data_IF_513867011468
#
_entry.id   IF_513867011468
#
_cell.length_a   1.000
_cell.length_b   1.000
_cell.length_c   1.000
_cell.angle_alpha   90.00
_cell.angle_beta   90.00
_cell.angle_gamma   90.00
#
_symmetry.space_group_name_H-M   'P 1'
#
loop_
_entity.id
_entity.type
_entity.pdbx_description
1 polymer ?
#
# COMPACT_ATOMS: atom_id res chain seq x y z
N UNK A 1 -31.26 -16.49 -33.58
CA UNK A 1 -32.00 -15.19 -33.91
C UNK A 1 -30.69 -14.21 -33.17
N UNK A 2 -29.84 -13.37 -33.64
CA UNK A 2 -28.79 -13.11 -33.88
C UNK A 2 -29.65 -11.36 -32.87
N UNK A 3 -29.18 -10.74 -32.07
CA UNK A 3 -28.96 -9.45 -32.26
C UNK A 3 -27.85 -9.17 -31.35
N UNK A 4 -26.68 -8.28 -32.29
CA UNK A 4 -25.70 -7.59 -31.88
C UNK A 4 -26.48 -6.08 -31.27
N UNK A 5 -25.60 -5.18 -30.31
CA UNK A 5 -25.79 -3.95 -30.01
C UNK A 5 -24.42 -3.77 -29.56
N UNK A 6 -23.51 -2.74 -30.41
CA UNK A 6 -22.12 -2.22 -30.50
C UNK A 6 -22.31 -1.34 -28.95
N UNK A 7 -21.54 -1.16 -28.38
CA UNK A 7 -20.52 -0.06 -28.26
C UNK A 7 -21.25 0.88 -26.58
N UNK A 8 -20.12 0.22 -25.87
CA UNK A 8 -19.27 1.64 -25.26
C UNK A 8 -17.99 1.35 -24.32
N UNK A 9 -16.89 2.09 -24.51
CA UNK A 9 -15.99 1.76 -24.03
C UNK A 9 -15.74 2.07 -22.37
N UNK A 10 -16.44 0.79 -21.31
CA UNK A 10 -16.49 1.15 -20.08
C UNK A 10 -14.98 1.08 -19.26
N UNK A 11 -14.10 1.45 -19.25
CA UNK A 11 -13.03 1.91 -18.52
C UNK A 11 -13.02 1.44 -17.07
N UNK A 12 -13.96 0.07 -17.14
CA UNK A 12 -14.64 0.01 -16.02
C UNK A 12 -13.27 -0.72 -14.98
N UNK A 13 -13.33 -0.05 -13.67
CA UNK A 13 -12.27 -0.33 -13.15
C UNK A 13 -13.20 -0.88 -11.97
N UNK A 14 -12.65 -1.90 -11.87
CA UNK A 14 -13.73 -3.61 -11.14
C UNK A 14 -12.32 -3.45 -10.03
N UNK A 15 -13.01 -2.61 -8.48
CA UNK A 15 -12.17 -2.57 -7.63
C UNK A 15 -12.80 -3.85 -6.86
N UNK A 16 -12.37 -5.56 -6.69
CA UNK A 16 -12.92 -6.33 -5.98
C UNK A 16 -12.23 -5.70 -4.15
N UNK A 17 -12.83 -5.62 -3.30
CA UNK A 17 -12.63 -5.88 -2.38
C UNK A 17 -11.89 -7.18 -1.61
N UNK A 18 -11.28 -7.96 -1.80
CA UNK A 18 -10.86 -9.60 -0.90
C UNK A 18 -10.55 -9.17 0.43
N UNK A 19 -11.49 -9.08 1.61
CA UNK A 19 -11.61 -9.35 2.52
C UNK A 19 -11.06 -11.29 2.93
N UNK A 20 -9.76 -11.61 2.73
CA UNK A 20 -9.38 -13.03 3.19
C UNK A 20 -9.40 -13.29 4.71
N UNK A 21 -10.36 -14.04 4.77
CA UNK A 21 -10.43 -14.77 6.06
C UNK A 21 -9.11 -15.80 6.51
N UNK A 22 -8.58 -15.45 8.09
CA UNK A 22 -7.35 -16.20 8.28
C UNK A 22 -7.51 -17.84 8.31
N UNK A 23 -8.59 -18.26 7.81
CA UNK A 23 -8.94 -19.82 8.01
C UNK A 23 -8.53 -20.01 6.67
N UNK A 24 -8.57 -19.12 5.20
CA UNK A 24 -8.63 -19.89 4.36
C UNK A 24 -7.02 -19.70 3.21
N UNK A 25 -6.51 -18.78 4.28
CA UNK A 25 -4.74 -19.00 4.07
C UNK A 25 -4.29 -20.51 4.23
N UNK A 26 -4.75 -21.12 4.29
CA UNK A 26 -3.85 -22.31 5.04
C UNK A 26 -4.45 -23.52 3.94
N UNK A 27 -5.15 -23.35 3.13
CA UNK A 27 -5.72 -23.85 1.82
C UNK A 27 -5.10 -22.90 0.40
N UNK A 28 -4.46 -23.63 -0.69
CA UNK A 28 -4.18 -22.71 -1.59
C UNK A 28 -5.66 -22.72 -2.70
N UNK A 29 -6.13 -21.84 -2.48
CA UNK A 29 -7.30 -21.11 -3.20
C UNK A 29 -6.73 -21.43 -4.84
N UNK A 30 -6.56 -22.07 -5.42
CA UNK A 30 -6.54 -21.73 -7.05
C UNK A 30 -7.41 -20.90 -7.43
N UNK A 31 -7.00 -19.38 -7.53
CA UNK A 31 -7.72 -18.87 -7.69
C UNK A 31 -7.77 -19.42 -9.56
N UNK A 32 -8.72 -19.51 -9.93
CA UNK A 32 -8.96 -20.40 -11.20
C UNK A 32 -9.07 -19.43 -12.49
N UNK A 33 -8.97 -17.94 -12.20
CA UNK A 33 -8.67 -17.11 -13.47
C UNK A 33 -8.32 -15.76 -12.47
N UNK A 34 -7.33 -15.01 -13.20
CA UNK A 34 -6.35 -14.19 -13.18
C UNK A 34 -7.49 -12.74 -12.44
N UNK A 35 -7.86 -13.05 -11.16
CA UNK A 35 -8.66 -11.77 -11.39
C UNK A 35 -7.43 -10.67 -11.68
N UNK A 36 -8.13 -9.50 -12.19
CA UNK A 36 -7.43 -7.95 -12.35
C UNK A 36 -7.71 -7.33 -11.23
N UNK A 37 -6.75 -8.27 -9.99
CA UNK A 37 -6.85 -6.97 -8.69
C UNK A 37 -5.98 -5.67 -8.75
N UNK A 38 -6.31 -5.20 -8.91
CA UNK A 38 -5.34 -3.70 -9.13
C UNK A 38 -5.41 -3.16 -7.49
N UNK A 39 -6.28 -3.51 -6.69
CA UNK A 39 -6.10 -2.83 -5.45
C UNK A 39 -6.34 -3.65 -4.26
N UNK A 40 -5.88 -3.70 -3.43
CA UNK A 40 -5.90 -4.86 -2.07
C UNK A 40 -5.79 -4.14 -0.75
N UNK A 41 -6.07 -3.99 0.00
CA UNK A 41 -6.88 -3.74 1.40
C UNK A 41 -6.33 -5.10 2.42
N UNK A 42 -5.31 -4.86 3.17
CA UNK A 42 -4.62 -6.08 4.60
C UNK A 42 -5.58 -4.86 5.82
N UNK A 43 -6.62 -5.28 6.46
CA UNK A 43 -7.03 -5.28 7.75
C UNK A 43 -6.34 -5.39 8.54
N UNK A 44 -5.22 -6.83 8.59
CA UNK A 44 -4.52 -7.50 9.45
C UNK A 44 -3.20 -8.03 8.88
N UNK A 45 -2.71 -7.08 9.49
CA UNK A 45 -0.94 -7.17 9.03
C UNK A 45 0.02 -9.03 8.98
N UNK A 46 -1.07 -9.07 10.17
CA UNK A 46 -0.68 -10.85 10.37
C UNK A 46 -0.48 -11.68 9.04
N UNK A 47 -1.22 -11.20 8.18
CA UNK A 47 -1.96 -11.94 6.45
C UNK A 47 0.29 -11.20 5.80
N UNK A 48 0.12 -10.35 6.49
CA UNK A 48 1.57 -10.03 4.83
C UNK A 48 2.39 -10.92 4.88
N UNK A 49 2.66 -12.11 5.86
CA UNK A 49 3.85 -13.43 4.88
C UNK A 49 2.84 -14.24 3.71
N UNK A 50 1.83 -14.01 4.19
CA UNK A 50 0.86 -14.72 3.57
C UNK A 50 0.50 -13.95 1.76
N UNK A 51 0.67 -12.83 1.65
CA UNK A 51 0.63 -11.77 0.85
C UNK A 51 1.90 -11.73 0.24
N UNK A 52 2.92 -12.19 0.93
CA UNK A 52 3.75 -11.95 0.03
C UNK A 52 4.38 -13.11 -0.60
N UNK A 53 3.51 -14.10 -0.40
CA UNK A 53 3.49 -15.21 -1.32
C UNK A 53 2.85 -14.84 -3.05
N UNK A 54 1.72 -14.14 -2.75
CA UNK A 54 1.04 -14.18 -3.52
C UNK A 54 1.00 -13.59 -4.94
N UNK A 55 0.78 -13.93 -6.59
CA UNK A 55 1.55 -13.33 -7.58
C UNK A 55 0.42 -11.84 -7.72
N UNK A 56 0.89 -11.09 -7.37
CA UNK A 56 0.30 -9.73 -7.09
C UNK A 56 0.66 -9.01 -8.71
N UNK A 57 0.30 -10.09 -9.85
CA UNK A 57 0.93 -9.26 -10.73
C UNK A 57 0.69 -7.84 -11.86
N UNK A 58 -1.39 -7.82 -11.46
CA UNK A 58 -1.97 -6.25 -11.65
C UNK A 58 -2.01 -5.33 -10.54
N UNK A 59 -1.47 -5.62 -9.38
CA UNK A 59 -2.25 -4.47 -8.32
C UNK A 59 -1.09 -3.33 -8.53
N UNK A 60 -2.00 -2.22 -8.30
CA UNK A 60 -1.77 -1.01 -8.63
C UNK A 60 -2.00 -0.46 -7.22
N UNK A 61 -2.81 -0.57 -6.11
CA UNK A 61 -2.75 -0.07 -4.77
C UNK A 61 -3.11 -1.13 -3.78
N UNK A 62 -1.76 -1.04 -2.46
CA UNK A 62 -1.85 -1.86 -1.86
C UNK A 62 -2.25 -0.77 -0.07
N UNK A 63 -3.06 -1.28 0.11
CA UNK A 63 -3.25 -0.57 1.44
C UNK A 63 -2.97 -1.42 2.73
N UNK A 64 -2.51 -1.05 4.00
CA UNK A 64 -2.41 -1.40 4.98
C UNK A 64 -3.56 -0.75 6.35
N UNK A 65 -4.15 -1.64 6.70
CA UNK A 65 -4.85 -0.68 7.65
C UNK A 65 -4.28 -0.84 9.19
N UNK A 66 -4.15 0.26 9.70
CA UNK A 66 -3.54 0.28 11.25
C UNK A 66 -4.33 0.06 12.31
N UNK A 67 -5.18 -0.46 12.86
CA UNK A 67 -6.07 -0.14 13.99
C UNK A 67 -5.52 -0.13 15.49
N UNK A 68 -4.35 -1.02 15.60
CA UNK A 68 -3.92 -0.54 16.93
C UNK A 68 -2.55 0.69 16.62
N UNK A 69 -2.45 1.66 17.82
CA UNK A 69 -0.90 2.34 17.92
C UNK A 69 -0.04 1.61 17.48
N UNK A 70 0.33 0.34 18.18
CA UNK A 70 1.15 -0.88 18.21
C UNK A 70 1.64 -1.53 16.69
N UNK A 71 0.22 -1.02 15.10
CA UNK A 71 0.49 -2.10 14.42
C UNK A 71 1.77 -1.72 13.47
N UNK A 72 1.64 0.36 13.08
CA UNK A 72 3.28 0.14 12.64
C UNK A 72 4.42 -0.60 12.97
N UNK A 73 4.36 -0.31 14.53
CA UNK A 73 5.71 -1.08 14.64
C UNK A 73 6.04 -2.65 14.36
N UNK A 74 4.84 -3.25 14.55
CA UNK A 74 4.32 -4.80 14.57
C UNK A 74 4.48 -5.41 13.08
N UNK A 75 3.67 -4.13 12.23
CA UNK A 75 3.87 -4.22 10.36
C UNK A 75 5.53 -4.46 10.32
N UNK A 76 6.28 -3.05 10.49
CA UNK A 76 7.56 -3.09 10.44
C UNK A 76 8.58 -4.06 10.57
N UNK A 77 7.92 -4.35 12.26
CA UNK A 77 8.74 -5.85 12.88
C UNK A 77 8.81 -7.07 11.78
N UNK A 78 7.63 -7.36 11.12
CA UNK A 78 7.16 -8.52 10.28
C UNK A 78 7.86 -8.21 9.28
N UNK A 79 7.87 -7.07 8.27
CA UNK A 79 8.54 -7.04 7.16
C UNK A 79 9.69 -7.00 7.42
N UNK A 80 10.70 -6.88 8.66
CA UNK A 80 12.18 -6.88 8.44
C UNK A 80 12.38 -8.55 9.00
N UNK A 81 11.42 -9.50 9.82
CA UNK A 81 11.62 -10.59 9.81
C UNK A 81 11.25 -11.61 8.89
N UNK A 82 10.34 -11.40 7.57
CA UNK A 82 9.78 -11.82 6.82
C UNK A 82 10.98 -12.42 5.66
N UNK A 83 11.95 -11.39 5.62
CA UNK A 83 13.30 -11.70 4.42
C UNK A 83 12.42 -11.76 3.02
N UNK A 84 12.07 -11.51 3.14
CA UNK A 84 10.48 -11.51 1.69
C UNK A 84 10.32 -10.43 0.97
N UNK A 85 9.93 -10.09 0.00
CA UNK A 85 10.06 -9.11 -1.16
C UNK A 85 8.66 -9.02 -1.34
N UNK A 86 7.85 -8.08 -1.65
CA UNK A 86 6.39 -8.22 -2.46
C UNK A 86 6.77 -8.24 -3.70
N UNK A 87 6.62 -9.16 -4.36
CA UNK A 87 6.16 -8.77 -5.86
C UNK A 87 5.31 -8.44 -6.47
N UNK A 88 5.01 -7.00 -6.53
CA UNK A 88 3.70 -6.41 -7.22
C UNK A 88 4.37 -5.35 -8.17
N UNK A 89 5.01 -6.02 -9.75
CA UNK A 89 5.67 -4.94 -10.86
C UNK A 89 4.94 -3.47 -11.24
N UNK A 90 3.82 -3.47 -10.87
CA UNK A 90 3.21 -2.77 -11.36
C UNK A 90 2.66 -1.70 -10.16
N UNK A 91 2.45 -1.78 -9.16
CA UNK A 91 2.37 -1.37 -7.91
C UNK A 91 2.91 0.34 -8.35
N UNK A 92 1.64 1.12 -7.72
CA UNK A 92 1.91 2.99 -8.20
C UNK A 92 1.44 3.41 -7.06
N UNK A 93 0.63 2.56 -5.60
CA UNK A 93 0.45 3.38 -5.13
C UNK A 93 0.32 2.79 -3.27
N UNK A 94 0.70 3.17 -2.43
CA UNK A 94 0.86 2.23 -1.04
C UNK A 94 0.35 3.13 -0.17
N UNK A 95 -0.71 2.81 0.89
CA UNK A 95 -1.58 3.06 1.48
C UNK A 95 -1.28 2.52 2.91
N UNK A 96 -1.19 3.48 4.05
CA UNK A 96 -1.23 3.06 5.42
C UNK A 96 -2.31 4.17 5.87
N UNK A 97 -3.65 3.47 7.03
CA UNK A 97 -4.61 4.32 7.03
C UNK A 97 -4.26 3.85 8.56
N UNK A 98 -4.32 4.82 9.36
CA UNK A 98 -4.40 4.87 10.70
C UNK A 98 -5.65 4.70 11.40
N UNK A 99 -6.64 4.69 12.00
CA UNK A 99 -7.77 4.63 12.28
C UNK A 99 -8.03 5.64 13.53
N UNK A 100 -9.03 6.32 13.53
CA UNK A 100 -9.58 7.68 13.95
C UNK A 100 -9.28 7.33 15.72
N UNK A 101 -9.35 6.43 16.38
CA UNK A 101 -9.85 6.31 17.60
C UNK A 101 -8.19 5.88 18.21
N UNK A 102 -7.00 5.98 17.69
CA UNK A 102 -5.47 5.17 17.89
C UNK A 102 -5.25 7.01 17.92
N UNK A 103 -3.87 7.03 18.77
CA UNK A 103 -2.95 7.46 18.96
C UNK A 103 -1.92 7.27 17.92
N UNK A 104 -1.34 8.19 17.18
CA UNK A 104 -0.18 8.20 15.96
C UNK A 104 0.79 8.26 17.16
N UNK A 105 1.80 7.01 16.67
CA UNK A 105 2.69 7.21 17.47
C UNK A 105 3.06 7.79 16.10
N UNK A 106 4.43 8.89 16.00
CA UNK A 106 5.19 9.60 14.66
C UNK A 106 6.08 8.78 14.88
N UNK A 107 6.77 8.61 15.53
CA UNK A 107 8.32 7.76 14.98
C UNK A 107 8.35 6.99 14.86
N UNK A 108 7.42 5.76 14.89
CA UNK A 108 6.52 4.60 14.41
C UNK A 108 6.77 4.48 12.93
N UNK A 109 5.67 5.44 12.68
CA UNK A 109 4.77 5.96 11.21
C UNK A 109 6.26 5.86 10.30
N UNK A 110 6.93 7.15 10.98
CA UNK A 110 8.26 7.27 10.37
C UNK A 110 9.53 6.02 9.93
N UNK A 111 9.92 5.33 10.85
CA UNK A 111 10.12 4.36 10.77
C UNK A 111 9.64 3.57 9.38
N UNK A 112 8.17 2.69 10.18
CA UNK A 112 7.89 1.71 9.36
C UNK A 112 8.08 2.35 7.57
N UNK A 113 7.75 3.75 7.33
CA UNK A 113 8.20 4.49 5.67
C UNK A 113 9.49 3.92 5.24
N UNK A 114 10.32 3.98 6.29
CA UNK A 114 11.83 3.91 6.27
C UNK A 114 12.14 2.30 5.22
N UNK A 115 10.86 1.33 5.81
CA UNK A 115 10.98 0.30 5.46
C UNK A 115 10.61 -0.62 4.31
N UNK A 116 9.90 0.49 3.68
CA UNK A 116 9.11 0.69 2.34
C UNK A 116 9.92 -0.22 1.37
N UNK A 117 10.99 -0.15 1.43
CA UNK A 117 12.32 -0.74 0.20
C UNK A 117 12.65 -2.12 0.39
N UNK A 118 12.38 -2.37 1.55
CA UNK A 118 12.36 -3.85 2.16
C UNK A 118 11.00 -4.49 1.67
N UNK A 119 9.64 -3.85 1.70
CA UNK A 119 8.54 -4.48 1.96
C UNK A 119 7.90 -4.64 -0.04
N UNK A 120 8.95 -3.66 -0.85
CA UNK A 120 8.15 -3.76 -2.06
C UNK A 120 9.41 -4.01 -2.92
N UNK A 121 9.35 -4.99 -3.99
CA UNK A 121 10.65 -4.97 -4.86
C UNK A 121 10.34 -4.03 -6.32
N UNK A 122 10.58 -3.26 -6.14
CA UNK A 122 10.18 -1.58 -7.04
C UNK A 122 11.17 -2.01 -8.33
N UNK A 123 12.20 -3.00 -8.63
CA UNK A 123 13.37 -3.06 -9.51
C UNK A 123 13.80 -1.62 -10.20
N UNK A 124 13.57 -1.16 -11.19
CA UNK A 124 13.64 -0.29 -11.20
C UNK A 124 12.62 1.06 -11.37
N UNK A 125 11.99 0.55 -11.07
CA UNK A 125 10.94 2.30 -10.73
C UNK A 125 10.26 2.51 -9.34
N UNK A 126 9.45 3.74 -9.09
CA UNK A 126 9.32 4.40 -8.27
C UNK A 126 8.15 4.29 -7.88
N UNK A 127 7.31 4.16 -6.63
CA UNK A 127 6.12 4.49 -6.25
C UNK A 127 5.64 6.12 -6.79
N UNK A 128 4.16 5.88 -7.41
CA UNK A 128 3.70 6.97 -7.55
C UNK A 128 3.20 7.96 -6.40
N UNK A 129 3.15 7.13 -5.18
CA UNK A 129 2.90 7.64 -4.15
C UNK A 129 2.57 6.66 -2.92
N UNK A 130 3.22 7.04 -1.60
CA UNK A 130 2.66 6.39 -0.97
C UNK A 130 1.86 7.46 0.21
N UNK A 131 0.95 6.83 0.63
CA UNK A 131 0.06 8.00 1.40
C UNK A 131 -0.26 7.24 2.68
N UNK A 132 -0.22 8.77 3.62
CA UNK A 132 -0.14 8.25 5.21
C UNK A 132 -1.75 9.13 5.40
N UNK A 133 -3.18 7.99 5.92
CA UNK A 133 -4.12 8.49 5.70
C UNK A 133 -4.65 8.42 7.64
N UNK A 134 -5.28 9.18 8.41
CA UNK A 134 -5.78 9.18 9.55
C UNK A 134 -6.02 10.68 10.36
N UNK A 135 -6.44 10.01 11.62
CA UNK A 135 -6.84 10.94 12.76
C UNK A 135 -5.36 11.50 13.08
N UNK A 136 -4.89 13.14 12.96
CA UNK A 136 -3.47 13.34 13.56
C UNK A 136 -2.50 12.57 12.96
N UNK A 137 -2.52 12.64 11.53
CA UNK A 137 -1.23 12.42 10.98
C UNK A 137 -0.53 13.70 10.82
N UNK A 138 -0.90 14.36 10.28
CA UNK A 138 -0.36 15.93 10.44
C UNK A 138 0.69 16.15 11.56
N UNK A 139 0.51 15.68 12.41
CA UNK A 139 1.51 15.59 13.39
C UNK A 139 3.48 15.26 12.77
N UNK A 140 3.14 14.06 11.55
CA UNK A 140 4.40 14.22 11.05
C UNK A 140 4.98 15.02 10.04
N UNK A 141 4.62 16.31 9.61
CA UNK A 141 5.07 17.43 8.98
C UNK A 141 6.09 18.09 9.47
N UNK A 142 6.28 17.59 11.27
CA UNK A 142 7.74 18.31 11.30
C UNK A 142 8.80 17.28 10.94
N UNK A 143 8.65 16.30 10.59
CA UNK A 143 9.41 14.98 10.61
C UNK A 143 10.17 14.96 9.14
N UNK A 144 11.56 14.84 8.87
CA UNK A 144 12.06 14.57 7.77
C UNK A 144 11.98 13.37 6.52
N UNK A 145 11.03 13.79 5.90
CA UNK A 145 10.77 12.79 5.09
C UNK A 145 11.81 12.61 3.85
N UNK A 146 13.09 13.52 3.51
CA UNK A 146 13.61 13.40 2.22
C UNK A 146 13.88 11.94 1.76
N UNK A 147 13.99 11.43 2.74
CA UNK A 147 14.50 9.98 2.38
C UNK A 147 13.57 9.05 0.93
N UNK A 148 12.48 9.43 1.15
CA UNK A 148 11.44 8.71 0.57
C UNK A 148 11.42 9.39 -0.92
N UNK A 149 12.25 10.51 -1.24
CA UNK A 149 13.05 10.25 -3.07
C UNK A 149 13.47 8.87 -3.15
N UNK A 150 14.11 8.45 -3.05
CA UNK A 150 14.86 7.33 -3.38
C UNK A 150 14.12 6.31 -3.79
N UNK A 151 12.50 6.37 -3.50
CA UNK A 151 11.75 4.88 -3.59
C UNK A 151 10.35 5.78 -3.90
N UNK A 152 9.44 6.74 -4.05
CA UNK A 152 8.51 7.21 -4.45
C UNK A 152 8.11 8.46 -4.98
N UNK A 153 7.84 9.22 -5.64
CA UNK A 153 7.52 10.40 -6.68
C UNK A 153 6.67 11.26 -5.38
N UNK A 154 5.56 11.14 -4.83
CA UNK A 154 5.15 11.79 -3.56
C UNK A 154 4.81 11.51 -2.48
N UNK A 155 4.81 11.94 -1.08
CA UNK A 155 4.78 11.43 0.00
C UNK A 155 3.28 11.88 0.42
N UNK A 156 1.91 11.85 0.87
CA UNK A 156 1.13 12.42 1.35
C UNK A 156 0.43 12.39 2.59
N UNK A 157 0.12 13.18 3.23
CA UNK A 157 -0.30 12.75 4.38
C UNK A 157 -1.69 13.32 3.92
N UNK A 158 -2.78 12.86 4.60
CA UNK A 158 -4.03 13.07 4.74
C UNK A 158 -5.19 12.78 6.01
N UNK A 159 -5.31 14.10 6.54
CA UNK A 159 -6.03 14.21 8.06
C UNK A 159 -7.57 14.73 7.73
N UNK A 160 -8.92 13.97 7.29
CA UNK A 160 -9.45 14.02 7.09
C UNK A 160 -9.70 14.93 5.89
N UNK A 161 -10.42 15.74 5.26
CA UNK A 161 -10.10 16.96 4.18
C UNK A 161 -9.16 17.12 3.87
N UNK A 162 -8.11 17.54 5.12
CA UNK A 162 -7.32 18.56 4.68
C UNK A 162 -5.66 17.53 4.28
N UNK A 163 -5.13 17.69 3.02
CA UNK A 163 -4.25 17.00 2.53
C UNK A 163 -2.86 17.89 2.36
N UNK A 164 -2.10 17.43 2.98
CA UNK A 164 -0.12 17.89 2.48
C UNK A 164 0.40 16.78 2.02
N UNK A 165 1.27 17.77 0.52
CA UNK A 165 1.71 16.60 -0.21
C UNK A 165 3.54 17.19 -0.10
N UNK A 166 4.45 16.11 0.01
CA UNK A 166 5.90 16.42 -0.35
C UNK A 166 6.24 15.70 -1.82
N UNK A 167 6.41 16.82 -2.33
CA UNK A 167 7.03 16.34 -3.87
C UNK A 167 8.50 16.34 -3.79
N UNK A 168 8.80 14.94 -4.26
CA UNK A 168 9.84 14.92 -4.78
C UNK A 168 10.61 15.59 -6.08
N UNK A 169 11.30 16.95 -5.48
CA UNK A 169 11.74 17.93 -6.71
C UNK A 169 13.12 16.75 -7.41
N UNK A 170 12.80 15.96 -8.25
CA UNK A 170 14.38 15.49 -9.26
C UNK A 170 15.17 17.47 -9.44
N UNK A 171 16.29 17.26 -8.67
CA UNK A 171 17.36 18.10 -9.56
C UNK A 171 17.65 16.89 -10.23
N UNK A 172 17.54 17.68 -11.95
CA UNK A 172 18.11 16.83 -12.97
C UNK A 172 19.83 17.60 -12.83
N UNK A 173 20.92 17.02 -12.19
CA UNK A 173 21.61 17.49 -12.57
C UNK A 173 22.19 17.46 -13.64
N UNK A 174 22.48 18.16 -14.35
CA UNK A 174 23.01 18.74 -15.53
C UNK A 174 24.62 17.63 -15.95
#
# INVERSE_FOLDING_TARGET
MTTEARCSGDNTKYSLQVTIPFDAIRQPIALSHPVNLTTVTVGDHTILPALLRLPLQSVRTLTFRLAAPSDAEQLKITILLSGMTLAAPVLQHLCFTCIPEGQVVASEVVELVKTVPQMVSLRNRRLETIRLGGRGIFALQSYDFSFTHMFCDQLRLEDGDNIHIFETQMREEL
#
